data_IF_314565169794
#
_entry.id   IF_314565169794
#
_cell.length_a   1.000
_cell.length_b   1.000
_cell.length_c   1.000
_cell.angle_alpha   90.00
_cell.angle_beta   90.00
_cell.angle_gamma   90.00
#
_symmetry.space_group_name_H-M   'P 1'
#
loop_
_entity.id
_entity.type
_entity.pdbx_description
1 polymer ?
#
# COMPACT_ATOMS: atom_id res chain seq x y z
N UNK A 1 -15.57 26.36 6.75
CA UNK A 1 -17.09 25.80 5.87
C UNK A 1 -17.94 27.14 4.87
N UNK A 2 -17.74 28.42 4.96
CA UNK A 2 -18.37 29.21 4.09
C UNK A 2 -17.99 28.91 2.31
N UNK A 3 -16.45 29.43 2.39
CA UNK A 3 -15.59 28.88 1.03
C UNK A 3 -16.45 27.57 -0.06
N UNK A 4 -16.63 26.35 1.46
CA UNK A 4 -16.74 24.86 0.66
C UNK A 4 -18.01 25.13 0.46
N UNK A 5 -19.24 25.62 1.36
CA UNK A 5 -20.26 25.70 1.00
C UNK A 5 -20.71 26.80 0.07
N UNK A 6 -20.17 27.60 -0.41
CA UNK A 6 -19.98 28.43 -1.46
C UNK A 6 -19.53 27.57 -2.69
N UNK A 7 -18.63 26.94 -2.67
CA UNK A 7 -18.44 25.71 -3.38
C UNK A 7 -19.11 24.83 -4.01
N UNK A 8 -19.72 24.22 -2.93
CA UNK A 8 -21.06 23.46 -2.99
C UNK A 8 -22.18 23.99 -3.41
N UNK A 9 -22.76 25.21 -3.51
CA UNK A 9 -23.56 26.21 -3.82
C UNK A 9 -24.81 26.01 -3.04
N UNK A 10 -24.20 25.93 -1.51
CA UNK A 10 -25.81 25.78 -0.47
C UNK A 10 -24.96 26.96 0.20
N UNK A 11 -26.05 27.98 0.69
CA UNK A 11 -26.50 29.06 0.94
C UNK A 11 -26.12 28.97 2.37
N UNK A 12 -25.59 28.13 3.01
CA UNK A 12 -24.96 28.23 4.50
C UNK A 12 -23.95 26.89 4.92
N UNK A 13 -22.79 27.82 5.27
CA UNK A 13 -21.84 26.81 6.10
C UNK A 13 -22.34 25.85 7.38
N UNK A 14 -23.69 25.91 7.86
CA UNK A 14 -24.46 25.17 8.99
C UNK A 14 -24.96 24.21 8.35
N UNK A 15 -25.51 23.94 6.86
CA UNK A 15 -25.99 22.61 6.30
C UNK A 15 -24.75 22.14 5.92
N UNK A 16 -23.42 22.37 5.51
CA UNK A 16 -22.50 21.37 5.64
C UNK A 16 -22.22 21.28 6.88
N UNK A 17 -22.08 21.61 7.84
CA UNK A 17 -21.80 21.31 9.03
C UNK A 17 -22.56 20.32 9.42
N UNK A 18 -24.06 20.39 9.06
CA UNK A 18 -25.08 19.12 9.60
C UNK A 18 -24.66 17.84 8.87
N UNK A 19 -24.30 18.43 7.52
CA UNK A 19 -24.29 16.90 6.57
C UNK A 19 -22.58 16.29 7.41
N UNK A 20 -21.87 17.22 7.58
CA UNK A 20 -20.72 16.77 8.63
C UNK A 20 -20.88 15.69 9.35
N UNK A 21 -21.58 16.45 10.41
CA UNK A 21 -21.89 15.82 11.58
C UNK A 21 -23.10 14.41 11.15
N UNK A 22 -24.20 14.56 10.37
CA UNK A 22 -24.80 13.19 9.98
C UNK A 22 -24.05 12.47 9.15
N UNK A 23 -23.31 12.51 8.02
CA UNK A 23 -22.51 11.49 7.68
C UNK A 23 -22.23 10.40 8.70
N UNK A 24 -22.19 9.34 8.40
CA UNK A 24 -21.59 7.89 9.02
C UNK A 24 -20.25 8.21 8.82
N UNK A 25 -19.26 8.47 9.92
CA UNK A 25 -17.59 7.71 9.92
C UNK A 25 -17.60 7.41 9.09
N UNK A 26 -16.94 7.97 8.39
CA UNK A 26 -16.27 6.70 7.58
C UNK A 26 -15.18 6.14 8.45
N UNK A 27 -14.75 6.81 9.14
CA UNK A 27 -13.69 6.58 10.29
C UNK A 27 -14.21 5.83 11.13
N UNK A 28 -15.32 5.01 11.79
CA UNK A 28 -15.85 4.18 12.21
C UNK A 28 -15.72 2.82 11.56
N UNK A 29 -14.89 2.78 10.37
CA UNK A 29 -14.87 1.41 9.71
C UNK A 29 -13.07 1.24 9.98
N UNK A 30 -12.67 1.13 11.06
CA UNK A 30 -10.95 1.13 11.34
C UNK A 30 -10.71 -0.35 11.64
N UNK A 31 -11.86 -1.37 11.98
CA UNK A 31 -11.63 -2.59 11.60
C UNK A 31 -10.94 -3.18 9.99
N UNK A 32 -11.65 -2.89 8.95
CA UNK A 32 -11.54 -2.93 7.49
C UNK A 32 -9.76 -2.85 7.29
N UNK A 33 -9.65 -1.37 7.98
CA UNK A 33 -8.46 -0.84 7.65
C UNK A 33 -7.02 -1.21 8.11
N UNK A 34 -7.82 -1.69 9.14
CA UNK A 34 -6.63 -2.15 9.91
C UNK A 34 -6.35 -3.85 9.54
N UNK A 35 -7.30 -4.26 9.26
CA UNK A 35 -7.06 -6.02 8.64
C UNK A 35 -6.38 -6.01 7.68
N UNK A 36 -6.33 -4.96 6.89
CA UNK A 36 -5.92 -4.72 5.44
C UNK A 36 -4.58 -4.01 5.72
N UNK A 37 -4.26 -3.07 6.42
CA UNK A 37 -2.72 -3.16 7.28
C UNK A 37 -1.99 -4.33 7.81
N UNK A 38 -2.27 -5.06 8.34
CA UNK A 38 -1.34 -5.92 8.65
C UNK A 38 -1.26 -6.97 7.73
N UNK A 39 -2.47 -7.44 6.65
CA UNK A 39 -2.40 -8.05 5.35
C UNK A 39 -1.39 -7.55 4.42
N UNK A 40 -1.21 -6.54 4.53
CA UNK A 40 -0.04 -5.17 3.76
C UNK A 40 1.19 -5.61 4.39
N UNK A 41 1.43 -5.60 4.94
CA UNK A 41 2.48 -5.58 6.23
C UNK A 41 3.34 -7.03 6.16
N UNK A 42 2.39 -8.65 6.45
CA UNK A 42 2.87 -9.04 6.05
C UNK A 42 3.32 -9.54 4.91
N UNK A 43 2.72 -9.31 3.25
CA UNK A 43 2.77 -9.91 2.05
C UNK A 43 4.19 -8.89 2.29
N UNK A 44 4.33 -7.54 2.07
CA UNK A 44 5.82 -6.90 2.35
C UNK A 44 6.69 -7.82 2.96
N UNK A 45 6.57 -8.33 3.69
CA UNK A 45 8.01 -9.12 4.30
C UNK A 45 7.94 -10.21 3.58
N UNK A 46 7.04 -11.05 3.08
CA UNK A 46 7.00 -12.38 2.46
C UNK A 46 7.61 -11.88 1.06
N UNK A 47 7.03 -10.83 0.79
CA UNK A 47 7.79 -10.55 -1.13
C UNK A 47 9.39 -9.50 -1.16
N UNK A 48 9.73 -9.41 0.17
CA UNK A 48 11.17 -8.83 0.45
C UNK A 48 11.96 -10.26 0.46
N UNK A 49 11.56 -10.97 1.33
CA UNK A 49 12.33 -12.59 1.13
C UNK A 49 12.48 -13.18 0.15
N UNK A 50 11.32 -13.34 -0.38
CA UNK A 50 10.98 -14.02 -1.64
C UNK A 50 11.97 -13.53 -2.23
N UNK A 51 12.13 -11.74 -2.54
CA UNK A 51 13.10 -11.05 -3.23
C UNK A 51 14.62 -11.30 -3.23
N UNK A 52 14.74 -11.61 -2.00
CA UNK A 52 16.27 -12.09 -1.52
C UNK A 52 16.73 -13.19 -1.87
N UNK A 53 15.80 -13.91 -1.81
CA UNK A 53 16.06 -15.61 -2.00
C UNK A 53 16.41 -15.51 -3.60
N UNK A 54 15.40 -15.12 -4.70
CA UNK A 54 15.48 -15.21 -5.91
C UNK A 54 16.85 -14.44 -6.34
N UNK A 55 17.17 -13.33 -5.66
CA UNK A 55 18.56 -12.64 -5.65
C UNK A 55 19.59 -13.94 -5.67
N UNK A 56 19.62 -14.33 -4.44
CA UNK A 56 21.07 -15.78 -4.34
C UNK A 56 20.34 -16.51 -5.28
N UNK A 57 19.18 -16.91 -5.20
CA UNK A 57 19.47 -18.20 -6.60
C UNK A 57 20.23 -17.34 -8.10
N UNK A 58 19.59 -16.25 -8.97
CA UNK A 58 20.47 -15.70 -9.78
C UNK A 58 21.34 -15.33 -9.50
N UNK A 59 22.03 -15.16 -8.74
CA UNK A 59 23.73 -15.01 -8.72
C UNK A 59 24.43 -16.36 -8.64
N UNK A 60 23.80 -17.78 -8.05
CA UNK A 60 24.11 -18.93 -8.00
C UNK A 60 24.20 -19.36 -8.96
N UNK A 61 23.00 -18.98 -9.64
CA UNK A 61 22.88 -19.16 -11.33
C UNK A 61 24.05 -19.06 -12.33
N UNK A 62 23.80 -17.64 -12.31
CA UNK A 62 25.31 -17.07 -13.01
C UNK A 62 26.41 -17.36 -12.84
N UNK A 63 26.88 -17.69 -11.33
CA UNK A 63 28.45 -18.15 -11.41
C UNK A 63 28.41 -19.84 -11.27
N UNK A 64 27.59 -20.33 -11.80
CA UNK A 64 27.42 -21.78 -12.08
C UNK A 64 27.68 -21.42 -13.91
N UNK A 65 26.80 -20.95 -14.09
CA UNK A 65 26.86 -20.85 -16.03
C UNK A 65 28.48 -19.91 -16.13
N UNK A 66 29.11 -18.81 -15.22
CA UNK A 66 30.16 -18.39 -15.71
C UNK A 66 31.47 -19.53 -15.98
N UNK A 67 31.63 -20.47 -14.72
CA UNK A 67 32.18 -21.99 -14.46
C UNK A 67 31.95 -22.24 -15.61
N UNK A 68 30.97 -23.32 -16.57
CA UNK A 68 30.91 -23.71 -17.59
C UNK A 68 31.82 -23.43 -18.37
N UNK A 69 31.38 -22.03 -18.73
CA UNK A 69 32.01 -21.27 -20.00
C UNK A 69 33.28 -21.02 -19.82
N UNK A 70 33.94 -22.09 -18.64
CA UNK A 70 35.48 -21.48 -18.55
C UNK A 70 36.29 -22.71 -19.20
N UNK A 71 37.16 -22.58 -20.00
CA UNK A 71 38.11 -23.12 -20.92
C UNK A 71 39.17 -24.02 -19.53
N UNK A 72 39.24 -25.18 -19.23
CA UNK A 72 40.05 -25.68 -18.16
C UNK A 72 41.08 -25.97 -19.18
N UNK A 73 42.22 -25.09 -19.06
CA UNK A 73 43.51 -24.82 -18.89
C UNK A 73 44.38 -25.95 -18.42
#
# INVERSE_FOLDING_TARGET
MGKTADLLGVGSAETVRQWVRKAPSSAAGGGAANAGSEEIRRLKREVAELKRANGILKAASAFFAAEIDRPHR
#
